data_IF_963743094194
#
_entry.id   IF_963743094194
#
_cell.length_a   1.000
_cell.length_b   1.000
_cell.length_c   1.000
_cell.angle_alpha   90.00
_cell.angle_beta   90.00
_cell.angle_gamma   90.00
#
_symmetry.space_group_name_H-M   'P 1'
#
loop_
_entity.id
_entity.type
_entity.pdbx_description
1 polymer ?
#
# COMPACT_ATOMS: atom_id res chain seq x y z
N UNK A 1 21.65 1.90 8.86
CA UNK A 1 22.16 1.66 10.59
C UNK A 1 21.01 2.36 11.38
N UNK A 2 20.35 3.08 11.17
CA UNK A 2 19.28 3.87 11.62
C UNK A 2 18.11 2.40 12.38
N UNK A 3 17.58 1.53 11.67
CA UNK A 3 16.64 0.52 11.81
C UNK A 3 17.07 -0.10 12.92
N UNK A 4 18.19 -0.19 12.78
CA UNK A 4 19.38 -1.23 14.52
C UNK A 4 19.26 -0.24 15.99
N UNK A 5 18.92 0.91 15.81
CA UNK A 5 18.82 1.93 17.08
C UNK A 5 20.30 3.10 16.57
N UNK A 6 20.34 4.16 16.92
CA UNK A 6 20.87 5.58 16.83
C UNK A 6 21.01 6.04 18.06
N UNK A 7 22.56 6.21 18.43
CA UNK A 7 22.52 7.57 19.08
C UNK A 7 21.51 7.40 20.78
N UNK A 8 21.95 5.88 21.50
CA UNK A 8 21.02 5.74 22.84
C UNK A 8 19.52 5.38 23.04
N UNK A 9 18.97 5.52 21.16
CA UNK A 9 17.92 4.90 21.05
C UNK A 9 17.52 3.76 20.29
N UNK A 10 16.66 3.10 20.98
CA UNK A 10 16.35 1.21 20.78
C UNK A 10 16.33 1.47 19.21
N UNK A 11 16.31 -0.23 19.20
CA UNK A 11 16.07 -0.53 17.40
C UNK A 11 14.84 -0.29 17.48
N UNK A 12 14.30 -0.28 15.49
CA UNK A 12 12.99 -0.33 15.39
C UNK A 12 12.41 -1.23 15.23
N UNK A 13 11.11 -1.92 15.20
CA UNK A 13 10.50 -2.69 15.21
C UNK A 13 10.65 -3.08 13.66
N UNK A 14 11.84 -3.93 13.34
CA UNK A 14 11.98 -3.91 11.54
C UNK A 14 10.88 -5.16 11.15
N UNK A 15 10.12 -6.18 12.20
CA UNK A 15 9.65 -6.80 11.59
C UNK A 15 7.96 -6.50 11.52
N UNK A 16 7.19 -5.54 12.64
CA UNK A 16 6.17 -4.77 11.96
C UNK A 16 6.38 -4.02 10.56
N UNK A 17 7.18 -3.80 10.31
CA UNK A 17 7.67 -3.23 8.64
C UNK A 17 7.04 -4.20 7.58
N UNK A 18 7.75 -5.28 7.89
CA UNK A 18 7.81 -6.56 6.92
C UNK A 18 5.85 -7.03 7.36
N UNK A 19 5.34 -6.80 8.56
CA UNK A 19 3.71 -7.46 8.72
C UNK A 19 3.16 -6.40 7.89
N UNK A 20 3.29 -5.12 7.75
CA UNK A 20 2.50 -4.01 7.25
C UNK A 20 2.58 -4.32 5.68
N UNK A 21 3.98 -4.56 5.06
CA UNK A 21 4.09 -5.08 3.20
C UNK A 21 3.10 -6.04 3.28
N UNK A 22 3.48 -7.27 4.05
CA UNK A 22 2.64 -8.70 3.50
C UNK A 22 1.67 -8.36 3.82
N UNK A 23 0.98 -7.76 4.36
CA UNK A 23 -1.02 -7.54 5.28
C UNK A 23 -1.27 -6.61 3.64
N UNK A 24 -0.46 -5.66 3.43
CA UNK A 24 -1.20 -4.87 2.58
C UNK A 24 -1.11 -5.51 0.69
N UNK A 25 -0.07 -6.33 0.62
CA UNK A 25 0.28 -7.27 -0.62
C UNK A 25 -0.88 -8.43 -0.51
N UNK A 26 -1.86 -8.78 0.60
CA UNK A 26 -2.66 -9.83 1.11
C UNK A 26 -3.69 -8.79 1.18
N UNK A 27 -4.13 -7.73 1.33
CA UNK A 27 -5.46 -7.21 0.60
C UNK A 27 -5.23 -6.83 -0.87
N UNK A 28 -4.32 -6.54 -1.78
CA UNK A 28 -4.71 -6.30 -3.03
C UNK A 28 -5.06 -7.56 -3.49
N UNK A 29 -4.53 -8.67 -3.07
CA UNK A 29 -4.74 -10.11 -3.73
C UNK A 29 -6.65 -10.29 -3.20
N UNK A 30 -6.94 -9.94 -2.33
CA UNK A 30 -8.20 -10.19 -2.26
C UNK A 30 -9.28 -9.57 -3.01
N UNK A 31 -8.80 -8.57 -3.41
CA UNK A 31 -9.79 -7.61 -4.25
C UNK A 31 -10.33 -8.25 -5.47
N UNK A 32 -11.50 -7.90 -5.80
CA UNK A 32 -12.04 -9.08 -7.51
C UNK A 32 -11.99 -7.86 -8.52
N UNK A 33 -11.65 -8.43 -9.15
CA UNK A 33 -11.53 -7.95 -11.00
C UNK A 33 -12.55 -7.22 -11.40
N UNK A 34 -13.65 -7.72 -10.86
CA UNK A 34 -15.11 -7.58 -11.42
C UNK A 34 -15.49 -6.50 -11.10
N UNK A 35 -14.45 -4.81 -10.29
CA UNK A 35 -14.82 -3.94 -9.19
C UNK A 35 -13.95 -2.52 -9.28
N UNK A 36 -14.03 -1.63 -8.75
CA UNK A 36 -13.19 -0.77 -8.27
C UNK A 36 -11.82 -1.39 -7.46
N UNK A 37 -10.85 -1.43 -8.57
CA UNK A 37 -9.85 -2.17 -7.95
C UNK A 37 -8.87 -0.90 -7.27
N UNK A 38 -8.18 -1.58 -6.20
CA UNK A 38 -6.96 -0.54 -5.59
C UNK A 38 -6.04 -0.76 -6.69
N UNK A 39 -5.75 0.44 -7.23
CA UNK A 39 -4.19 0.31 -8.47
C UNK A 39 -2.85 0.87 -7.37
N UNK A 40 -2.75 1.45 -6.29
CA UNK A 40 -1.52 1.71 -5.93
C UNK A 40 -2.32 2.33 -3.99
N UNK A 41 -1.17 2.04 -3.43
CA UNK A 41 -1.46 2.34 -1.69
C UNK A 41 0.29 2.75 -1.37
N UNK A 42 -0.04 4.30 -1.07
CA UNK A 42 1.11 4.69 -0.83
C UNK A 42 1.23 4.96 1.10
N UNK A 43 1.38 4.97 1.58
CA UNK A 43 1.88 5.19 2.92
C UNK A 43 3.19 5.74 3.06
N UNK A 44 2.89 7.30 3.48
CA UNK A 44 4.21 7.91 3.74
C UNK A 44 4.02 9.12 4.67
N UNK A 45 4.26 9.33 5.93
CA UNK A 45 5.11 8.37 6.68
C UNK A 45 4.81 7.55 7.21
N UNK A 46 5.17 6.07 6.96
CA UNK A 46 4.94 4.93 8.24
C UNK A 46 6.06 5.39 9.06
N UNK A 47 6.01 5.35 10.43
CA UNK A 47 6.92 5.44 11.53
C UNK A 47 6.54 3.94 11.99
N UNK A 48 8.15 3.84 12.59
CA UNK A 48 8.68 2.68 13.31
C UNK A 48 9.08 2.83 14.74
N UNK A 49 8.12 1.93 15.47
CA UNK A 49 8.48 2.44 17.40
C UNK A 49 9.35 1.15 17.56
N UNK A 50 9.89 1.19 18.96
CA UNK A 50 10.43 -0.19 19.34
C UNK A 50 9.48 -1.55 19.35
N UNK A 51 8.08 -1.35 19.43
CA UNK A 51 6.91 -2.45 19.17
C UNK A 51 5.89 -1.84 18.12
N UNK A 52 6.15 -2.76 16.76
CA UNK A 52 4.88 -1.85 15.99
C UNK A 52 5.54 -1.09 15.18
N UNK A 53 4.69 -0.47 13.93
CA UNK A 53 4.49 0.56 12.91
C UNK A 53 3.02 0.95 13.02
N UNK A 54 3.40 2.32 12.77
CA UNK A 54 1.76 3.57 12.25
C UNK A 54 1.91 4.13 11.53
N UNK A 55 0.79 3.87 10.53
CA UNK A 55 0.59 4.90 9.01
C UNK A 55 0.47 5.97 9.71
N UNK A 56 0.98 7.03 9.40
CA UNK A 56 1.06 8.55 9.55
C UNK A 56 -0.13 9.51 8.84
N UNK A 57 0.25 8.67 7.56
CA UNK A 57 -0.71 9.38 6.50
C UNK A 57 -0.70 8.09 5.51
N UNK A 58 -1.40 8.44 4.63
CA UNK A 58 -1.98 7.05 3.81
C UNK A 58 -2.47 7.98 2.25
N UNK A 59 -2.23 7.28 1.03
CA UNK A 59 -2.80 8.23 -0.26
C UNK A 59 -3.55 6.26 -0.79
N UNK A 60 -4.81 6.29 -1.03
CA UNK A 60 -4.78 5.28 -1.97
C UNK A 60 -5.68 5.79 -3.53
N UNK A 61 -4.35 5.26 -4.70
CA UNK A 61 -5.70 5.18 -5.79
C UNK A 61 -6.38 4.12 -6.12
N UNK A 62 -7.22 4.82 -6.89
CA UNK A 62 -8.70 3.26 -7.19
C UNK A 62 -8.22 3.32 -9.14
N UNK A 63 -8.79 2.24 -9.68
CA UNK A 63 -8.93 2.11 -10.48
C UNK A 63 -10.63 1.77 -11.05
N UNK A 64 -10.92 2.34 -12.40
CA UNK A 64 -12.14 2.11 -12.63
C UNK A 64 -12.32 0.97 -13.62
N UNK A 65 -12.39 -0.44 -13.36
CA UNK A 65 -11.63 -1.46 -14.22
C UNK A 65 -12.73 -1.72 -15.17
N UNK A 66 -13.92 -0.62 -15.22
CA UNK A 66 -15.04 -0.84 -16.35
C UNK A 66 -14.64 -0.12 -17.35
N UNK A 67 -13.94 1.17 -17.08
CA UNK A 67 -13.55 1.99 -17.94
C UNK A 67 -12.27 1.77 -18.85
N UNK A 68 -11.67 0.74 -18.52
CA UNK A 68 -10.08 0.86 -19.19
C UNK A 68 -10.03 -0.59 -20.10
N UNK A 69 -11.75 -0.79 -20.36
CA UNK A 69 -11.70 -1.91 -21.60
C UNK A 69 -11.12 -1.34 -23.13
N UNK A 70 -10.03 -2.16 -23.76
CA UNK A 70 -9.69 -1.05 -24.81
C UNK A 70 -10.91 -1.55 -26.09
N UNK A 71 -12.04 -1.07 -26.29
CA UNK A 71 -12.60 -1.02 -27.27
C UNK A 71 -14.03 -0.37 -27.61
N UNK A 72 -14.56 0.71 -26.99
CA UNK A 72 -15.50 1.15 -27.57
C UNK A 72 -15.42 2.77 -27.85
N UNK A 73 -14.71 2.91 -28.99
CA UNK A 73 -14.40 4.42 -29.25
C UNK A 73 -13.74 3.92 -31.00
N UNK A 74 -14.83 3.02 -31.64
CA UNK A 74 -15.11 3.01 -33.23
C UNK A 74 -16.71 2.97 -33.60
N UNK A 75 -16.77 3.42 -33.82
CA UNK A 75 -18.21 3.43 -34.24
C UNK A 75 -19.12 4.85 -34.37
N UNK A 76 -18.90 5.42 -35.30
CA UNK A 76 -19.70 6.71 -35.01
C UNK A 76 -19.55 6.47 -37.71
N UNK A 77 -20.65 6.32 -37.58
CA UNK A 77 -20.87 7.76 -39.12
C UNK A 77 -21.57 8.88 -38.43
#
# INVERSE_FOLDING_TARGET
PLLHGYRGRPASDIDAAVDVAVRLTGILDEIPDSGPAIDEIEINPLMLGQAGATAVDAVIWMRDTARDEPGQDKAGP
#
